data_IF_884651170656
#
_entry.id   IF_884651170656
#
_cell.length_a   1.000
_cell.length_b   1.000
_cell.length_c   1.000
_cell.angle_alpha   90.00
_cell.angle_beta   90.00
_cell.angle_gamma   90.00
#
_symmetry.space_group_name_H-M   'P 1'
#
loop_
_entity.id
_entity.type
_entity.pdbx_description
1 polymer ?
#
# COMPACT_ATOMS: atom_id res chain seq x y z
N UNK A 1 -1.30 13.00 -18.23
CA UNK A 1 -1.25 14.28 -18.49
C UNK A 1 0.37 14.22 -18.31
N UNK A 2 0.60 15.86 -18.55
CA UNK A 2 1.71 16.30 -18.93
C UNK A 2 3.10 16.09 -17.88
N UNK A 3 4.00 15.59 -18.35
CA UNK A 3 5.41 15.30 -17.39
C UNK A 3 6.16 16.69 -16.75
N UNK A 4 5.64 17.65 -16.09
CA UNK A 4 6.21 19.03 -15.87
C UNK A 4 7.75 18.90 -15.30
N UNK A 5 8.23 17.62 -14.94
CA UNK A 5 9.27 17.90 -13.91
C UNK A 5 9.93 16.07 -14.80
N UNK A 6 10.41 16.37 -16.32
CA UNK A 6 11.27 15.78 -16.49
C UNK A 6 12.24 14.52 -16.23
N UNK A 7 13.52 15.39 -15.50
CA UNK A 7 14.30 14.92 -14.76
C UNK A 7 14.13 14.30 -13.54
N UNK A 8 13.06 14.43 -13.19
CA UNK A 8 12.77 14.22 -11.91
C UNK A 8 12.22 12.52 -11.73
N UNK A 9 12.92 11.74 -11.44
CA UNK A 9 11.91 9.82 -11.62
C UNK A 9 11.08 10.01 -10.35
N UNK A 10 9.74 9.46 -10.92
CA UNK A 10 8.83 9.15 -10.35
C UNK A 10 8.13 8.24 -10.81
N UNK A 11 7.61 7.26 -10.03
CA UNK A 11 7.31 6.14 -10.23
C UNK A 11 6.03 5.85 -9.23
N UNK A 12 4.62 5.37 -9.94
CA UNK A 12 3.34 5.30 -8.74
C UNK A 12 2.94 4.12 -9.40
N UNK A 13 2.36 3.39 -8.20
CA UNK A 13 1.47 2.00 -8.34
C UNK A 13 0.83 1.95 -7.63
N UNK A 14 -0.47 1.44 -8.05
CA UNK A 14 -1.87 1.56 -7.57
C UNK A 14 -2.32 -0.02 -7.98
N UNK A 15 -2.05 -0.52 -6.23
CA UNK A 15 -2.66 -2.18 -6.12
C UNK A 15 -4.07 -2.14 -5.32
N UNK A 16 -5.00 -2.75 -6.13
CA UNK A 16 -6.85 -2.56 -5.26
C UNK A 16 -6.62 -4.20 -5.27
N UNK A 17 -7.23 -5.28 -4.26
CA UNK A 17 -7.74 -6.46 -4.43
C UNK A 17 -8.67 -6.62 -3.30
N UNK A 18 -9.34 -7.88 -3.02
CA UNK A 18 -9.72 -8.46 -2.05
C UNK A 18 -9.03 -9.39 -1.17
N UNK A 19 -8.94 -9.24 -0.10
CA UNK A 19 -7.89 -10.07 0.57
C UNK A 19 -8.33 -11.20 1.29
N UNK A 20 -8.20 -12.05 1.67
CA UNK A 20 -8.64 -13.29 2.72
C UNK A 20 -8.45 -13.29 4.11
N UNK A 21 -9.23 -13.90 4.37
CA UNK A 21 -8.38 -13.75 6.34
C UNK A 21 -9.17 -12.66 7.26
N UNK A 22 -8.99 -12.35 8.17
CA UNK A 22 -9.02 -11.38 9.45
C UNK A 22 -7.90 -10.12 9.15
N UNK A 23 -8.15 -8.74 9.27
CA UNK A 23 -7.03 -7.89 9.48
C UNK A 23 -7.69 -7.02 10.90
N UNK A 24 -6.13 -7.05 11.30
CA UNK A 24 -5.66 -6.00 12.37
C UNK A 24 -4.45 -5.18 12.35
N UNK A 25 -4.20 -4.81 12.89
CA UNK A 25 -3.41 -3.64 12.97
C UNK A 25 -1.61 -3.97 12.52
N UNK A 26 -1.77 -5.29 13.58
CA UNK A 26 -0.39 -6.15 13.06
C UNK A 26 -0.33 -6.50 11.70
N UNK A 27 -1.04 -6.94 10.51
CA UNK A 27 -1.01 -7.72 9.64
C UNK A 27 -0.56 -6.16 8.36
N UNK A 28 -1.53 -5.32 9.24
CA UNK A 28 -1.22 -4.09 8.30
C UNK A 28 0.44 -3.66 8.41
N UNK A 29 0.92 -3.44 9.47
CA UNK A 29 2.25 -3.55 9.87
C UNK A 29 3.46 -4.46 9.33
N UNK A 30 2.93 -5.59 9.20
CA UNK A 30 3.91 -6.83 8.49
C UNK A 30 3.72 -6.79 7.69
N UNK A 31 2.57 -5.60 6.58
CA UNK A 31 2.93 -5.78 5.35
C UNK A 31 3.71 -4.78 4.46
N UNK A 32 3.62 -3.57 5.36
CA UNK A 32 4.92 -2.72 5.11
C UNK A 32 6.04 -3.19 4.94
N UNK A 33 6.52 -4.27 6.23
CA UNK A 33 8.08 -4.80 6.50
C UNK A 33 8.41 -5.63 5.43
N UNK A 34 7.17 -6.48 5.22
CA UNK A 34 7.17 -7.60 3.87
C UNK A 34 7.89 -6.96 3.18
N UNK A 35 6.91 -5.87 2.21
CA UNK A 35 7.13 -5.08 1.04
C UNK A 35 8.71 -4.35 1.39
N UNK A 36 8.89 -3.75 2.45
CA UNK A 36 9.92 -2.93 2.45
C UNK A 36 10.95 -3.98 2.51
N UNK A 37 11.43 -5.14 3.26
CA UNK A 37 12.79 -5.79 2.99
C UNK A 37 12.24 -7.01 1.81
N UNK A 38 11.15 -7.09 0.54
CA UNK A 38 11.47 -7.79 -0.51
C UNK A 38 11.80 -6.65 -1.91
N UNK A 39 11.49 -5.30 -1.43
CA UNK A 39 11.46 -4.46 -2.70
C UNK A 39 12.81 -3.77 -2.23
N UNK A 40 13.72 -4.04 -1.05
CA UNK A 40 14.67 -2.95 -0.83
C UNK A 40 14.28 -1.18 -0.45
N UNK A 41 13.08 -0.96 0.02
CA UNK A 41 12.39 0.12 0.34
C UNK A 41 12.87 0.46 1.62
N UNK A 42 13.40 1.60 2.06
CA UNK A 42 13.87 1.79 3.36
C UNK A 42 13.10 2.95 3.67
N UNK A 43 12.30 2.36 5.02
CA UNK A 43 11.60 3.69 5.85
C UNK A 43 12.48 4.73 6.59
N UNK A 44 11.92 5.33 7.30
CA UNK A 44 12.39 6.79 8.16
C UNK A 44 12.25 5.93 9.48
N UNK A 45 11.12 5.20 9.55
CA UNK A 45 10.47 4.73 11.26
C UNK A 45 9.39 3.78 10.88
N UNK A 46 8.82 3.65 12.40
CA UNK A 46 7.18 2.92 12.55
C UNK A 46 6.66 3.86 11.04
N UNK A 47 5.47 3.01 10.75
CA UNK A 47 4.63 3.51 10.25
C UNK A 47 3.49 4.20 10.71
N UNK A 48 2.65 4.63 10.06
CA UNK A 48 1.64 5.26 10.96
C UNK A 48 -0.05 4.77 10.48
N UNK A 49 -0.38 4.08 11.61
CA UNK A 49 -1.81 3.59 11.11
C UNK A 49 -2.61 4.00 11.91
N UNK A 50 -3.78 4.43 11.84
CA UNK A 50 -5.34 4.96 11.98
C UNK A 50 -6.56 3.61 11.69
N UNK A 51 -7.63 3.24 12.80
CA UNK A 51 -8.08 3.11 12.36
C UNK A 51 -9.57 3.88 12.70
N UNK A 52 -10.86 4.21 11.92
CA UNK A 52 -11.39 5.51 11.71
C UNK A 52 -11.85 5.18 13.05
N UNK A 53 -12.55 4.03 13.58
CA UNK A 53 -13.30 3.17 14.95
C UNK A 53 -14.28 4.32 15.38
N UNK A 54 -15.42 4.39 14.12
CA UNK A 54 -16.53 5.03 14.26
C UNK A 54 -16.53 6.66 13.94
N UNK A 55 -15.63 7.38 13.73
CA UNK A 55 -14.69 8.38 12.91
C UNK A 55 -15.31 7.78 11.27
N UNK A 56 -15.65 9.13 10.11
CA UNK A 56 -15.92 8.93 8.90
C UNK A 56 -16.95 7.93 8.79
N UNK A 57 -17.13 7.27 7.59
CA UNK A 57 -18.29 7.03 7.33
C UNK A 57 -18.16 5.41 7.34
N UNK A 58 -19.33 4.47 7.69
CA UNK A 58 -19.59 3.45 8.16
C UNK A 58 -18.96 2.52 7.22
N UNK A 59 -19.36 2.78 6.20
CA UNK A 59 -18.62 1.75 5.31
C UNK A 59 -17.25 1.81 5.01
N UNK A 60 -16.42 2.89 5.27
CA UNK A 60 -15.42 3.27 5.17
C UNK A 60 -14.16 2.32 6.68
N UNK A 61 -15.21 2.00 7.46
CA UNK A 61 -14.28 1.05 9.00
C UNK A 61 -13.25 0.22 8.38
N UNK A 62 -11.96 0.50 8.53
CA UNK A 62 -10.77 -0.14 8.44
C UNK A 62 -9.53 0.21 9.37
N UNK A 63 -9.25 0.62 8.09
CA UNK A 63 -7.54 1.12 8.27
C UNK A 63 -7.21 2.11 7.55
N UNK A 64 -6.45 2.55 7.54
CA UNK A 64 -5.75 3.94 6.97
C UNK A 64 -4.40 4.18 7.40
N UNK A 65 -3.31 3.93 6.47
CA UNK A 65 -1.90 3.87 6.98
C UNK A 65 -1.00 4.42 5.98
N UNK A 66 -0.23 4.19 6.46
CA UNK A 66 0.84 5.17 6.03
C UNK A 66 2.98 5.03 6.31
N UNK A 67 3.28 4.44 5.60
CA UNK A 67 4.86 4.29 5.81
C UNK A 67 5.82 5.28 4.68
N UNK A 68 6.11 6.58 5.64
CA UNK A 68 6.92 7.27 5.02
C UNK A 68 8.57 6.89 4.66
N UNK A 69 8.93 6.75 3.72
CA UNK A 69 9.80 6.05 2.63
C UNK A 69 10.85 7.02 2.63
N UNK A 70 12.52 7.17 2.66
CA UNK A 70 13.52 7.58 2.15
C UNK A 70 13.02 8.28 0.79
N UNK A 71 12.85 9.62 0.42
CA UNK A 71 12.28 10.22 -1.14
C UNK A 71 11.13 9.22 -1.54
N UNK A 72 10.28 8.83 -0.82
CA UNK A 72 9.36 7.92 -1.50
C UNK A 72 8.05 7.70 0.22
N UNK A 73 6.98 6.61 -0.40
CA UNK A 73 5.91 6.54 0.53
C UNK A 73 5.11 5.45 -0.08
N UNK A 74 4.57 4.84 0.90
CA UNK A 74 3.47 3.62 1.01
C UNK A 74 2.26 3.93 1.71
N UNK A 75 0.71 4.19 1.04
CA UNK A 75 -0.46 4.15 1.20
C UNK A 75 -0.91 3.04 2.23
N UNK A 76 -1.89 2.71 2.52
CA UNK A 76 -2.64 1.67 2.62
C UNK A 76 -3.78 1.56 3.42
N UNK A 77 -4.99 1.52 2.42
CA UNK A 77 -5.98 1.51 2.58
C UNK A 77 -7.16 0.69 3.04
N UNK A 78 -7.41 0.22 3.68
CA UNK A 78 -8.31 -1.07 4.25
C UNK A 78 -9.71 -0.89 4.64
N UNK A 79 -11.01 -2.03 3.69
CA UNK A 79 -11.98 -1.51 3.94
C UNK A 79 -12.34 -3.39 4.65
N UNK A 80 -12.53 -2.93 6.49
CA UNK A 80 -12.33 -4.27 6.59
C UNK A 80 -13.92 -5.16 6.32
N UNK A 81 -15.09 -4.64 6.06
CA UNK A 81 -16.46 -5.34 6.38
C UNK A 81 -15.98 -5.86 4.72
N UNK A 82 -15.76 -5.19 3.24
CA UNK A 82 -15.77 -5.55 1.92
C UNK A 82 -14.45 -6.54 1.81
N UNK A 83 -13.81 -6.75 2.74
CA UNK A 83 -12.22 -7.53 2.67
C UNK A 83 -11.56 -6.48 1.54
N UNK A 84 -11.11 -5.67 1.48
CA UNK A 84 -10.68 -4.96 0.09
C UNK A 84 -9.88 -4.07 0.22
N UNK A 85 -8.62 -3.92 -0.16
CA UNK A 85 -7.40 -2.93 -0.27
C UNK A 85 -7.52 -1.91 -1.47
N UNK A 86 -6.63 -0.92 -1.26
CA UNK A 86 -6.51 -0.20 -1.87
C UNK A 86 -5.10 0.47 -1.81
N UNK A 87 -3.59 0.40 -2.54
CA UNK A 87 -2.43 0.27 -1.85
C UNK A 87 -1.39 1.34 -2.74
N UNK A 88 -1.15 2.54 -2.54
CA UNK A 88 -0.85 2.84 -3.06
C UNK A 88 1.07 3.56 -3.03
N UNK A 89 1.77 3.12 -3.68
CA UNK A 89 3.19 2.97 -3.83
C UNK A 89 3.80 4.05 -4.71
N UNK A 90 4.70 4.92 -4.05
CA UNK A 90 5.46 6.22 -4.87
C UNK A 90 6.51 5.85 -4.33
N UNK A 91 7.58 6.30 -5.59
CA UNK A 91 8.71 6.16 -5.42
C UNK A 91 9.62 7.39 -6.36
N UNK A 92 10.18 7.82 -5.80
CA UNK A 92 11.28 8.74 -6.64
C UNK A 92 12.81 7.80 -7.59
N UNK A 93 12.55 6.31 -7.18
CA UNK A 93 13.53 5.78 -8.23
C UNK A 93 13.12 4.46 -8.87
N UNK A 94 12.80 3.75 -9.47
CA UNK A 94 12.75 2.69 -10.26
C UNK A 94 12.35 1.85 -9.18
N UNK A 95 11.12 0.94 -9.45
CA UNK A 95 11.08 -0.14 -8.72
C UNK A 95 10.39 -1.58 -9.43
N UNK A 96 10.76 -3.04 -10.08
CA UNK A 96 9.64 -3.69 -9.99
C UNK A 96 8.10 -3.52 -9.62
N UNK A 97 7.79 -2.93 -10.63
CA UNK A 97 6.04 -3.09 -10.38
C UNK A 97 5.07 -4.45 -10.30
N UNK A 98 5.99 -5.68 -11.41
CA UNK A 98 4.63 -6.54 -11.54
C UNK A 98 5.78 -7.31 -9.99
N UNK A 99 7.25 -6.98 -9.42
CA UNK A 99 7.11 -7.87 -8.23
C UNK A 99 6.48 -7.48 -7.13
N UNK A 100 5.90 -6.02 -7.08
CA UNK A 100 5.40 -5.36 -5.90
C UNK A 100 3.83 -5.96 -6.18
N UNK A 101 3.34 -6.10 -7.07
CA UNK A 101 1.96 -6.58 -7.10
C UNK A 101 1.67 -8.01 -6.60
N UNK A 102 2.97 -8.62 -6.82
CA UNK A 102 2.77 -10.08 -6.53
C UNK A 102 2.82 -10.24 -5.36
N UNK A 103 3.54 -9.84 -4.55
CA UNK A 103 4.22 -9.66 -3.15
C UNK A 103 2.63 -9.02 -2.14
N UNK A 104 2.24 -7.90 -3.26
CA UNK A 104 0.72 -7.68 -2.15
C UNK A 104 -0.26 -8.74 -2.29
N UNK A 105 -0.48 -9.59 -3.54
CA UNK A 105 -1.35 -10.53 -3.31
C UNK A 105 -1.12 -11.88 -2.61
N UNK A 106 0.13 -12.19 -2.70
CA UNK A 106 0.61 -13.14 -1.58
C UNK A 106 0.05 -12.71 -0.52
N UNK A 107 0.77 -11.82 0.09
CA UNK A 107 0.63 -11.26 1.56
C UNK A 107 -0.51 -11.42 1.96
N UNK A 108 -1.63 -10.78 0.79
CA UNK A 108 -3.29 -10.47 1.57
C UNK A 108 -4.03 -11.67 0.88
N UNK A 109 -3.70 -12.45 0.64
CA UNK A 109 -3.92 -13.93 0.08
C UNK A 109 -4.75 -13.33 -0.68
N UNK A 110 -4.50 -12.69 -2.03
CA UNK A 110 -5.93 -11.97 -2.96
C UNK A 110 -5.70 -12.68 -3.69
N UNK A 111 -7.01 -13.19 -4.77
CA UNK A 111 -7.06 -14.25 -5.71
C UNK A 111 -7.32 -13.75 -6.78
N UNK A 112 -8.12 -12.08 -6.33
CA UNK A 112 -8.41 -11.10 -7.52
C UNK A 112 -7.65 -9.75 -7.08
N UNK A 113 -7.25 -9.44 -8.41
CA UNK A 113 -6.31 -8.08 -7.42
C UNK A 113 -6.45 -7.10 -9.02
N UNK A 114 -6.23 -5.82 -9.17
CA UNK A 114 -6.15 -4.78 -10.42
C UNK A 114 -4.91 -4.51 -9.77
N UNK A 115 -4.25 -3.67 -10.95
CA UNK A 115 -2.84 -2.26 -10.57
C UNK A 115 -2.77 -1.81 -11.86
N UNK A 116 -2.57 -0.50 -11.48
CA UNK A 116 -1.74 0.35 -12.77
C UNK A 116 -0.94 1.54 -12.15
N UNK A 117 -0.02 1.41 -13.22
CA UNK A 117 0.62 2.23 -12.97
C UNK A 117 0.28 3.89 -13.47
N UNK A 118 0.78 5.05 -12.39
CA UNK A 118 -0.25 6.24 -13.02
C UNK A 118 0.53 7.67 -12.46
#
# INVERSE_FOLDING_TARGET
>A
MENLAPDLKRQRLLVEGFFSGDVDEARVKDYFSELCQQMGFKAYGEPIIHSPDGLGKKDNQGYDAFLPLIDSGISVYIWSAKKFFSIIIYTCKDFDADRAVEITKFFWDAERAASQSF
#
